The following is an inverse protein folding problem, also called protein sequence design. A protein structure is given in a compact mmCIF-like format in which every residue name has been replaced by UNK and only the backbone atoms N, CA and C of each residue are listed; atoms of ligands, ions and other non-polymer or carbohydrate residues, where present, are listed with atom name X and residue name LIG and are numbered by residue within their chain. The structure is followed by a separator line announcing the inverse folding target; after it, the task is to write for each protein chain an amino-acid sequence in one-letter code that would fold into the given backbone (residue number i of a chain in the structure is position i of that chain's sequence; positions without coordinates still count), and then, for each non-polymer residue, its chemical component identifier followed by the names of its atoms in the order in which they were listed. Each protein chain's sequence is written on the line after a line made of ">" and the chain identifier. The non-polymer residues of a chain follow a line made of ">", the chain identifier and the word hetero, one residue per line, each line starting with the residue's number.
data_IF_265080421633
#
_entry.id   IF_265080421633
#
_cell.length_a   1.000
_cell.length_b   1.000
_cell.length_c   1.000
_cell.angle_alpha   90.00
_cell.angle_beta   90.00
_cell.angle_gamma   90.00
#
_symmetry.space_group_name_H-M   'P 1'
#
loop_
_entity.id
_entity.type
_entity.pdbx_description
1 polymer ?
#
# COMPACT_ATOMS: atom_id res chain seq x y z
N UNK A 1 -13.99 -51.49 45.61
CA UNK A 1 -14.45 -52.11 44.50
C UNK A 1 -14.43 -50.71 43.09
N UNK A 2 -13.07 -50.33 42.57
CA UNK A 2 -12.53 -50.82 41.63
C UNK A 2 -13.34 -50.95 39.96
N UNK A 3 -13.24 -49.25 39.31
CA UNK A 3 -13.05 -49.77 37.55
C UNK A 3 -12.69 -48.67 37.33
N UNK A 4 -11.70 -48.69 36.79
CA UNK A 4 -10.66 -48.13 35.98
C UNK A 4 -11.22 -48.17 34.34
N UNK A 5 -11.08 -46.93 34.07
CA UNK A 5 -11.71 -45.95 32.54
C UNK A 5 -10.21 -45.29 31.82
N UNK A 6 -9.88 -46.01 31.00
CA UNK A 6 -8.82 -45.20 30.46
C UNK A 6 -9.82 -44.21 29.78
N UNK A 7 -8.97 -43.38 29.47
CA UNK A 7 -9.43 -41.82 28.16
C UNK A 7 -8.11 -41.49 27.47
N UNK A 8 -7.85 -42.15 26.47
CA UNK A 8 -6.52 -41.67 25.41
C UNK A 8 -7.22 -39.99 25.16
N UNK A 9 -6.25 -39.14 25.22
CA UNK A 9 -6.50 -37.67 24.96
C UNK A 9 -5.18 -37.60 23.55
N UNK A 10 -5.84 -37.83 22.58
CA UNK A 10 -5.00 -37.08 21.33
C UNK A 10 -4.42 -35.91 21.55
N UNK A 11 -2.95 -35.59 21.61
CA UNK A 11 -2.23 -34.31 22.01
C UNK A 11 -2.05 -33.42 20.41
N UNK A 12 -3.06 -32.61 20.26
CA UNK A 12 -2.72 -31.26 18.98
C UNK A 12 -1.19 -30.83 19.82
N UNK A 13 0.01 -31.10 19.21
CA UNK A 13 1.30 -30.26 19.16
C UNK A 13 0.43 -28.94 18.47
N UNK A 14 0.11 -27.77 19.55
CA UNK A 14 0.48 -26.83 19.63
C UNK A 14 2.06 -26.07 19.96
N UNK A 15 2.74 -25.75 18.66
CA UNK A 15 4.14 -25.80 18.81
C UNK A 15 3.56 -23.82 19.06
N UNK A 16 3.81 -23.77 20.49
CA UNK A 16 3.68 -22.80 21.34
C UNK A 16 5.62 -22.50 21.79
N UNK A 17 6.19 -20.94 20.25
CA UNK A 17 7.13 -20.29 20.75
C UNK A 17 7.39 -20.05 21.82
N UNK A 18 7.76 -20.47 22.82
CA UNK A 18 8.60 -19.81 23.98
C UNK A 18 9.45 -18.86 24.09
N UNK A 19 9.49 -17.92 24.65
CA UNK A 19 10.73 -16.81 25.07
C UNK A 19 11.68 -17.25 24.54
N UNK A 20 12.38 -16.95 22.70
CA UNK A 20 13.31 -15.94 22.57
C UNK A 20 13.33 -15.21 22.07
N UNK A 21 13.64 -13.81 22.80
CA UNK A 21 13.29 -12.60 22.67
C UNK A 21 15.09 -12.25 22.61
N UNK A 22 16.03 -13.31 22.58
CA UNK A 22 17.18 -12.59 22.92
C UNK A 22 18.09 -13.61 21.86
N UNK A 23 17.65 -14.35 20.56
CA UNK A 23 18.27 -14.91 20.03
C UNK A 23 18.64 -14.43 18.76
N UNK A 24 17.75 -13.74 18.22
CA UNK A 24 17.30 -12.75 16.99
C UNK A 24 18.37 -11.81 16.59
N UNK A 25 19.43 -11.73 17.81
CA UNK A 25 20.43 -10.26 17.91
C UNK A 25 21.92 -10.42 17.85
N UNK A 26 22.22 -11.56 17.76
CA UNK A 26 23.36 -12.19 17.87
C UNK A 26 24.44 -12.83 16.49
N UNK A 27 24.41 -12.16 15.21
CA UNK A 27 24.96 -12.57 14.12
C UNK A 27 25.80 -11.15 13.62
N UNK A 28 26.85 -10.50 14.58
CA UNK A 28 27.67 -9.46 14.19
C UNK A 28 28.39 -9.24 15.54
N UNK A 29 29.51 -10.01 15.77
CA UNK A 29 30.56 -9.45 16.28
C UNK A 29 31.71 -10.31 16.69
N UNK A 30 32.44 -10.38 15.50
CA UNK A 30 34.01 -10.23 16.13
C UNK A 30 34.92 -10.79 15.02
N UNK A 31 36.06 -9.49 14.90
CA UNK A 31 36.66 -9.39 13.73
C UNK A 31 37.40 -7.59 14.14
N UNK A 32 37.98 -7.35 15.26
CA UNK A 32 39.11 -6.61 15.48
C UNK A 32 40.01 -6.65 14.59
N UNK A 33 41.02 -5.16 14.54
CA UNK A 33 41.71 -4.45 14.32
C UNK A 33 42.99 -5.65 13.95
N UNK A 34 43.67 -5.05 13.01
CA UNK A 34 44.84 -4.87 12.55
C UNK A 34 45.04 -3.99 11.55
N UNK A 35 45.76 -2.54 11.76
CA UNK A 35 47.00 -1.73 11.10
C UNK A 35 47.81 -1.96 10.17
N UNK A 36 47.82 -1.81 8.89
CA UNK A 36 49.24 -1.09 8.37
C UNK A 36 49.52 -0.84 6.85
N UNK A 37 50.40 0.13 7.10
CA UNK A 37 50.35 0.65 5.78
C UNK A 37 51.13 0.11 4.57
N UNK A 38 51.47 0.37 3.48
CA UNK A 38 52.31 -0.09 2.13
C UNK A 38 51.82 0.35 0.96
N UNK A 39 52.51 1.10 1.04
CA UNK A 39 52.75 2.21 -0.96
C UNK A 39 53.17 1.31 -1.55
N UNK A 40 52.40 1.62 -3.12
CA UNK A 40 53.09 1.43 -4.27
C UNK A 40 53.11 0.01 -5.02
N UNK A 41 53.29 -0.31 -6.02
CA UNK A 41 53.18 -0.16 -7.47
C UNK A 41 52.84 -0.73 -8.52
N UNK A 42 52.48 -0.27 -9.87
CA UNK A 42 52.63 -0.48 -11.09
C UNK A 42 53.07 -1.56 -11.28
N UNK A 43 52.32 -2.47 -12.33
CA UNK A 43 53.03 -3.37 -13.02
C UNK A 43 51.79 -4.16 -13.94
N UNK A 44 52.12 -3.62 -15.47
CA UNK A 44 51.65 -4.53 -16.34
C UNK A 44 52.26 -6.02 -16.47
N UNK A 45 50.70 -7.08 -17.33
CA UNK A 45 51.49 -7.62 -17.40
C UNK A 45 49.95 -9.08 -17.76
N UNK A 46 49.62 -9.76 -18.68
CA UNK A 46 48.97 -10.34 -19.46
C UNK A 46 49.06 -11.81 -18.95
N UNK A 47 48.49 -12.82 -19.09
CA UNK A 47 48.21 -14.07 -18.85
C UNK A 47 47.01 -14.71 -18.85
N UNK A 48 46.56 -15.81 -19.66
CA UNK A 48 45.69 -16.50 -19.88
C UNK A 48 45.93 -17.70 -18.51
N UNK A 49 44.35 -18.17 -18.47
CA UNK A 49 44.30 -19.74 -18.28
C UNK A 49 43.95 -20.08 -17.03
N UNK A 50 42.49 -20.43 -16.54
CA UNK A 50 42.54 -21.27 -15.81
C UNK A 50 41.36 -21.26 -15.46
N UNK A 51 40.12 -22.25 -15.59
CA UNK A 51 38.87 -22.95 -15.52
C UNK A 51 39.04 -23.12 -13.77
N UNK A 52 37.70 -22.33 -12.99
CA UNK A 52 37.38 -23.46 -11.87
C UNK A 52 36.04 -23.46 -12.16
N UNK A 53 34.78 -23.70 -12.00
CA UNK A 53 33.32 -23.84 -11.78
C UNK A 53 33.30 -23.68 -10.51
N UNK A 54 33.03 -22.54 -10.08
CA UNK A 54 32.00 -22.33 -9.11
C UNK A 54 30.48 -22.28 -9.25
N UNK A 55 29.94 -23.10 -8.81
CA UNK A 55 28.51 -23.71 -8.97
C UNK A 55 27.57 -22.15 -8.11
N UNK A 56 27.51 -21.73 -8.58
CA UNK A 56 26.65 -20.62 -8.63
C UNK A 56 25.21 -20.66 -9.16
N UNK A 57 24.27 -21.16 -8.32
CA UNK A 57 22.94 -21.33 -8.74
C UNK A 57 22.48 -20.15 -9.08
N UNK A 58 22.66 -19.76 -11.01
CA UNK A 58 22.06 -18.89 -11.50
C UNK A 58 20.71 -18.55 -11.07
N UNK A 59 20.17 -17.77 -10.86
CA UNK A 59 18.13 -17.50 -10.94
C UNK A 59 19.13 -17.21 -12.16
N UNK A 60 17.39 -17.49 -13.06
CA UNK A 60 17.09 -17.97 -14.20
C UNK A 60 16.78 -16.01 -14.50
N UNK A 61 17.61 -15.49 -15.62
CA UNK A 61 17.05 -14.60 -15.59
C UNK A 61 15.94 -14.37 -16.65
N UNK A 62 14.85 -14.04 -16.14
CA UNK A 62 13.56 -13.78 -16.91
C UNK A 62 13.75 -12.77 -17.56
N UNK A 63 13.53 -12.85 -19.43
CA UNK A 63 13.74 -12.24 -20.61
C UNK A 63 12.31 -10.90 -20.34
N UNK A 64 13.14 -9.77 -20.69
CA UNK A 64 12.79 -8.86 -20.46
C UNK A 64 11.17 -8.76 -21.05
N UNK A 65 10.55 -9.42 -21.73
CA UNK A 65 9.14 -10.01 -21.75
C UNK A 65 8.38 -9.93 -21.04
N UNK A 66 8.62 -10.89 -19.87
CA UNK A 66 8.27 -11.94 -19.22
C UNK A 66 8.17 -11.13 -17.60
N UNK A 67 8.87 -10.31 -17.61
CA UNK A 67 8.75 -9.34 -16.46
C UNK A 67 7.93 -8.31 -16.51
N UNK A 68 7.08 -8.28 -17.79
CA UNK A 68 6.14 -7.37 -17.79
C UNK A 68 4.43 -7.63 -18.07
N UNK A 69 4.07 -9.71 -17.78
CA UNK A 69 3.40 -9.47 -17.44
C UNK A 69 2.49 -9.68 -16.21
N UNK A 70 1.28 -9.98 -16.02
CA UNK A 70 0.18 -9.63 -14.83
C UNK A 70 0.57 -11.15 -13.84
N UNK A 71 0.95 -11.87 -14.45
CA UNK A 71 1.34 -13.41 -13.76
C UNK A 71 2.56 -13.04 -13.45
N UNK A 72 3.45 -12.13 -13.64
CA UNK A 72 5.07 -12.45 -13.20
C UNK A 72 5.14 -11.78 -11.83
N UNK A 73 5.93 -12.52 -10.80
CA UNK A 73 5.96 -12.35 -9.03
C UNK A 73 5.82 -10.88 -8.69
N UNK A 74 5.34 -9.96 -7.91
CA UNK A 74 5.88 -8.67 -7.84
C UNK A 74 6.29 -8.72 -6.31
N UNK A 75 6.53 -9.83 -5.36
CA UNK A 75 6.83 -9.65 -4.35
C UNK A 75 7.64 -11.09 -4.16
N UNK A 76 9.50 -10.86 -4.48
CA UNK A 76 10.03 -11.69 -4.52
C UNK A 76 11.36 -12.02 -3.67
N UNK A 77 11.13 -11.11 -2.80
CA UNK A 77 12.03 -10.94 -1.48
C UNK A 77 11.63 -10.57 -0.32
N UNK A 78 12.19 -10.51 0.72
CA UNK A 78 11.66 -9.94 2.28
C UNK A 78 12.55 -8.55 2.13
N UNK A 79 11.31 -7.47 2.75
CA UNK A 79 11.51 -6.12 2.50
C UNK A 79 11.45 -5.59 3.90
N UNK A 80 12.00 -4.54 4.78
CA UNK A 80 11.65 -4.01 5.48
C UNK A 80 11.45 -2.47 4.81
N UNK A 81 10.05 -2.16 6.20
CA UNK A 81 9.75 -0.42 5.82
C UNK A 81 11.28 0.03 5.74
N UNK A 82 11.02 1.37 5.00
CA UNK A 82 12.10 2.63 5.43
C UNK A 82 12.34 2.48 7.05
N UNK A 83 11.43 3.47 7.13
CA UNK A 83 11.35 3.98 9.20
C UNK A 83 11.58 3.12 10.21
N UNK A 84 11.40 1.27 9.49
CA UNK A 84 11.65 0.15 10.68
C UNK A 84 13.31 0.02 10.14
N UNK A 85 14.16 0.36 9.62
CA UNK A 85 15.70 0.03 9.32
C UNK A 85 16.66 1.09 9.79
N UNK A 86 17.41 0.64 10.54
CA UNK A 86 18.21 1.37 11.61
C UNK A 86 19.63 2.81 10.24
N UNK A 87 18.96 2.22 8.98
CA UNK A 87 19.71 3.30 8.37
C UNK A 87 19.35 4.57 8.16
N UNK A 88 18.12 5.36 8.55
CA UNK A 88 17.75 6.50 9.28
C UNK A 88 18.40 7.38 9.98
N UNK A 89 19.03 6.39 11.05
CA UNK A 89 19.81 6.91 12.50
C UNK A 89 20.96 7.01 12.39
N UNK A 90 21.61 6.33 11.07
CA UNK A 90 23.32 7.10 10.64
C UNK A 90 23.31 7.98 9.87
N UNK A 91 22.61 8.78 9.19
CA UNK A 91 23.03 10.00 8.76
C UNK A 91 23.56 11.10 9.43
N UNK A 92 24.72 11.41 9.07
CA UNK A 92 25.49 12.81 9.64
C UNK A 92 24.85 13.93 9.98
N UNK A 93 23.54 13.95 9.36
CA UNK A 93 22.94 15.29 10.27
C UNK A 93 21.76 15.49 10.57
N UNK A 94 22.11 14.71 12.35
CA UNK A 94 21.15 14.90 13.06
C UNK A 94 21.16 15.51 13.89
N UNK A 95 22.20 16.72 13.88
CA UNK A 95 22.11 18.18 14.71
C UNK A 95 21.65 18.86 13.95
N UNK A 96 21.10 18.80 12.95
CA UNK A 96 20.26 19.91 11.90
C UNK A 96 18.79 19.80 11.98
N UNK A 97 18.56 17.94 12.10
CA UNK A 97 17.26 17.87 12.22
C UNK A 97 16.56 17.98 13.56
N UNK A 98 17.67 18.02 14.63
CA UNK A 98 16.95 18.04 15.98
C UNK A 98 16.56 19.44 15.92
N UNK A 99 17.75 20.20 15.09
CA UNK A 99 17.62 22.01 15.43
C UNK A 99 15.74 21.94 14.52
N UNK A 100 15.93 21.76 13.16
CA UNK A 100 14.47 21.74 12.77
C UNK A 100 13.38 21.15 13.98
N UNK A 101 13.82 20.11 14.61
CA UNK A 101 12.77 20.15 15.53
C UNK A 101 12.24 20.75 16.64
N UNK A 102 13.29 21.19 17.25
CA UNK A 102 12.85 22.13 18.15
C UNK A 102 12.70 23.21 17.64
N UNK A 103 12.59 24.26 16.66
CA UNK A 103 12.09 25.30 15.87
C UNK A 103 10.83 25.08 15.80
N UNK A 104 10.33 24.03 14.90
CA UNK A 104 9.21 23.55 14.78
C UNK A 104 8.45 23.62 16.03
N UNK A 105 8.52 22.79 17.71
CA UNK A 105 7.82 22.69 18.49
C UNK A 105 8.04 24.18 19.27
N UNK A 106 8.74 25.26 18.86
CA UNK A 106 8.67 25.96 19.47
C UNK A 106 7.74 26.97 18.93
N UNK A 107 7.92 27.02 17.74
CA UNK A 107 6.50 28.11 16.96
C UNK A 107 5.49 27.65 16.71
N UNK A 108 5.41 25.91 17.12
CA UNK A 108 4.04 25.46 17.09
C UNK A 108 3.23 25.69 18.92
N UNK A 109 4.13 25.61 19.27
CA UNK A 109 3.64 25.72 21.51
C UNK A 109 3.00 27.40 21.51
N UNK A 110 3.26 28.44 20.88
CA UNK A 110 2.60 29.40 20.59
C UNK A 110 1.26 29.65 20.05
N UNK A 111 0.90 28.81 18.97
CA UNK A 111 -0.17 28.68 18.89
C UNK A 111 -1.00 27.38 19.52
N UNK A 112 -0.62 26.44 20.05
CA UNK A 112 -1.74 25.65 20.97
C UNK A 112 -1.46 26.19 22.09
N UNK A 113 -0.82 27.27 23.02
CA UNK A 113 -1.06 27.66 24.18
C UNK A 113 -2.17 29.02 23.45
N UNK A 114 -2.22 29.64 22.34
CA UNK A 114 -3.09 30.40 21.78
C UNK A 114 -4.46 30.14 21.86
N UNK A 115 -4.75 28.74 21.25
CA UNK A 115 -5.87 28.07 20.98
C UNK A 115 -6.11 27.52 22.04
N UNK A 116 -5.61 26.90 23.11
CA UNK A 116 -5.81 26.48 24.42
C UNK A 116 -6.61 27.16 24.82
N UNK A 117 -5.68 28.90 25.26
CA UNK A 117 -6.52 30.36 25.83
C UNK A 117 -7.94 30.90 25.10
N UNK A 118 -8.36 30.65 24.16
CA UNK A 118 -9.42 30.95 23.15
C UNK A 118 -10.47 29.89 23.19
N UNK A 119 -9.95 28.66 23.10
CA UNK A 119 -11.19 27.30 23.15
C UNK A 119 -11.59 26.95 24.44
N UNK A 120 -10.01 26.79 25.45
CA UNK A 120 -10.37 25.27 26.48
C UNK A 120 -9.81 24.31 25.74
N UNK A 121 -9.92 23.33 26.39
CA UNK A 121 -9.70 21.75 26.32
C UNK A 121 -11.18 20.97 25.55
N UNK A 122 -10.95 21.35 23.92
CA UNK A 122 -12.21 20.87 23.16
C UNK A 122 -12.22 18.80 23.26
N UNK A 123 -11.55 18.37 24.15
CA UNK A 123 -11.70 17.04 24.17
C UNK A 123 -13.07 16.10 24.19
N UNK A 124 -14.02 15.78 23.83
CA UNK A 124 -15.21 15.10 23.97
C UNK A 124 -14.63 13.75 24.24
N UNK A 125 -14.97 12.62 25.08
CA UNK A 125 -14.74 11.41 25.20
C UNK A 125 -15.71 10.73 23.92
N UNK A 126 -16.57 11.64 23.77
CA UNK A 126 -18.00 10.71 22.97
C UNK A 126 -17.31 11.17 21.42
N UNK A 127 -15.75 11.63 20.69
CA UNK A 127 -15.77 11.54 19.29
C UNK A 127 -15.58 10.09 18.95
N UNK A 128 -15.08 9.20 19.52
CA UNK A 128 -15.26 7.60 19.17
C UNK A 128 -15.98 6.72 19.47
N UNK A 129 -17.75 7.44 20.23
CA UNK A 129 -18.73 6.44 20.42
C UNK A 129 -20.15 7.86 19.80
N UNK A 130 -20.31 8.45 18.85
CA UNK A 130 -20.97 8.78 18.56
C UNK A 130 -22.52 8.11 18.54
N UNK A 131 -23.75 8.70 19.36
CA UNK A 131 -24.89 7.81 19.04
C UNK A 131 -25.51 7.57 17.81
N UNK A 132 -24.55 8.48 16.85
CA UNK A 132 -25.18 8.26 15.37
C UNK A 132 -24.73 6.76 14.89
N UNK A 133 -24.28 5.85 15.52
CA UNK A 133 -24.02 4.24 15.10
C UNK A 133 -25.22 3.73 14.82
N UNK A 134 -26.15 3.60 14.79
CA UNK A 134 -27.41 3.14 14.53
C UNK A 134 -27.91 3.71 13.14
N UNK A 135 -27.29 4.61 12.58
CA UNK A 135 -27.71 5.04 11.74
C UNK A 135 -26.99 4.73 10.25
N UNK A 136 -26.12 3.99 10.63
CA UNK A 136 -24.76 3.37 10.20
C UNK A 136 -24.25 2.18 9.63
N UNK A 137 -25.62 1.79 10.39
CA UNK A 137 -26.32 0.14 10.19
C UNK A 137 -26.24 -0.46 8.92
N UNK A 138 -26.76 0.03 7.69
CA UNK A 138 -26.90 -0.36 6.60
C UNK A 138 -25.19 -0.38 5.65
N UNK A 139 -24.49 0.43 6.12
CA UNK A 139 -22.93 0.75 5.68
C UNK A 139 -22.30 -0.67 6.43
N UNK A 140 -22.33 -1.13 7.82
CA UNK A 140 -21.96 -2.24 7.94
C UNK A 140 -22.54 -3.23 7.30
N UNK A 141 -23.69 -3.82 7.30
CA UNK A 141 -24.26 -4.91 6.38
C UNK A 141 -23.47 -5.10 5.22
N UNK A 142 -23.33 -3.64 4.20
CA UNK A 142 -23.12 -3.61 2.93
C UNK A 142 -21.14 -4.07 3.18
N UNK A 143 -20.80 -3.34 4.40
CA UNK A 143 -19.15 -3.84 4.31
C UNK A 143 -19.40 -5.69 4.67
N UNK A 144 -20.24 -6.22 5.40
CA UNK A 144 -20.21 -7.52 5.70
C UNK A 144 -20.23 -8.22 3.76
N UNK A 145 -21.23 -7.66 3.32
CA UNK A 145 -21.33 -8.73 1.81
C UNK A 145 -20.53 -8.61 1.28
N UNK A 146 -19.49 -7.60 1.24
CA UNK A 146 -18.30 -7.34 0.48
C UNK A 146 -17.44 -8.70 0.10
N UNK A 147 -17.11 -9.53 1.06
CA UNK A 147 -16.56 -11.05 0.64
C UNK A 147 -17.10 -11.77 -0.32
N UNK A 148 -18.74 -11.64 -0.58
CA UNK A 148 -19.26 -12.29 -1.55
C UNK A 148 -18.70 -12.30 -2.76
N UNK A 149 -17.85 -11.34 -3.28
CA UNK A 149 -17.53 -10.45 -4.48
C UNK A 149 -16.34 -11.53 -5.18
N UNK A 150 -15.00 -11.38 -3.94
CA UNK A 150 -13.72 -12.13 -4.37
C UNK A 150 -14.62 -13.79 -4.26
N UNK A 151 -15.38 -14.21 -3.21
CA UNK A 151 -16.11 -15.31 -3.58
C UNK A 151 -16.59 -16.05 -5.14
N UNK A 152 -17.79 -14.66 -5.48
CA UNK A 152 -18.28 -14.99 -6.99
C UNK A 152 -17.10 -15.15 -7.80
N UNK A 153 -15.95 -14.55 -7.60
CA UNK A 153 -14.80 -14.29 -8.67
C UNK A 153 -13.90 -15.62 -8.49
N UNK A 154 -13.80 -16.13 -7.56
CA UNK A 154 -13.13 -17.32 -7.62
C UNK A 154 -13.88 -18.72 -7.64
N UNK A 155 -15.19 -18.68 -7.86
CA UNK A 155 -16.29 -19.75 -8.15
C UNK A 155 -15.85 -20.07 -9.82
N UNK A 156 -15.89 -18.20 -10.38
CA UNK A 156 -15.80 -18.15 -11.64
C UNK A 156 -14.80 -18.87 -12.69
N UNK A 157 -13.30 -18.38 -11.55
CA UNK A 157 -11.92 -18.74 -12.01
C UNK A 157 -12.10 -20.04 -11.73
N UNK A 158 -12.77 -21.24 -10.54
CA UNK A 158 -12.32 -22.25 -10.91
C UNK A 158 -13.57 -23.21 -12.08
N UNK A 159 -14.32 -22.46 -12.34
CA UNK A 159 -15.42 -23.53 -13.33
C UNK A 159 -14.46 -23.27 -14.77
N UNK A 160 -13.48 -21.93 -14.69
CA UNK A 160 -12.88 -22.09 -15.97
C UNK A 160 -11.79 -22.57 -16.20
N UNK A 161 -11.08 -22.73 -14.91
CA UNK A 161 -9.83 -23.95 -14.82
C UNK A 161 -10.70 -25.50 -15.38
N UNK A 162 -11.83 -25.66 -14.78
CA UNK A 162 -12.04 -26.95 -15.27
C UNK A 162 -12.75 -26.90 -17.12
N UNK A 163 -12.77 -25.83 -17.28
CA UNK A 163 -13.43 -25.28 -19.13
C UNK A 163 -14.67 -25.62 -19.00
N UNK A 164 -15.20 -25.53 -18.48
CA UNK A 164 -16.87 -25.69 -18.09
C UNK A 164 -17.71 -24.54 -18.69
N UNK A 165 -16.78 -23.31 -19.09
CA UNK A 165 -16.83 -21.81 -19.38
C UNK A 165 -15.92 -21.58 -20.37
N UNK A 166 -16.42 -20.92 -21.95
CA UNK A 166 -15.59 -20.04 -22.89
C UNK A 166 -15.04 -18.72 -22.36
N UNK A 167 -13.87 -18.20 -22.66
CA UNK A 167 -12.88 -17.14 -22.18
C UNK A 167 -13.77 -16.07 -21.89
N UNK A 168 -14.45 -15.83 -23.42
CA UNK A 168 -15.31 -14.59 -23.59
C UNK A 168 -16.54 -14.54 -21.89
N UNK A 169 -17.21 -15.91 -21.68
CA UNK A 169 -18.58 -15.19 -20.86
C UNK A 169 -17.31 -15.31 -19.34
N UNK A 170 -16.30 -15.83 -19.30
CA UNK A 170 -15.35 -15.68 -18.11
C UNK A 170 -15.52 -14.08 -17.81
N UNK A 171 -15.00 -13.39 -18.67
CA UNK A 171 -14.86 -12.00 -18.96
C UNK A 171 -16.26 -11.12 -18.70
N UNK A 172 -16.93 -12.36 -19.09
CA UNK A 172 -18.32 -11.12 -18.87
C UNK A 172 -18.39 -11.02 -17.35
N UNK A 173 -18.62 -12.41 -17.04
CA UNK A 173 -18.95 -12.31 -15.51
C UNK A 173 -17.99 -11.38 -14.61
N UNK A 174 -16.47 -11.49 -15.07
CA UNK A 174 -15.36 -10.65 -14.10
C UNK A 174 -16.06 -9.22 -14.02
N UNK A 175 -16.59 -8.55 -15.24
CA UNK A 175 -17.06 -7.80 -15.89
C UNK A 175 -17.93 -7.09 -14.98
N UNK A 176 -19.13 -8.38 -14.87
CA UNK A 176 -20.28 -7.75 -14.18
C UNK A 176 -19.86 -7.79 -12.51
N UNK A 177 -19.16 -8.50 -12.17
CA UNK A 177 -18.92 -8.83 -10.86
C UNK A 177 -18.40 -7.63 -10.09
N UNK A 178 -17.54 -7.01 -11.07
CA UNK A 178 -16.30 -5.64 -10.74
C UNK A 178 -17.31 -4.54 -10.81
N UNK A 179 -18.56 -4.45 -11.63
CA UNK A 179 -18.95 -3.20 -11.27
C UNK A 179 -19.95 -3.04 -10.48
N UNK A 180 -20.47 -4.76 -10.45
CA UNK A 180 -21.37 -4.63 -9.17
C UNK A 180 -21.18 -4.19 -7.93
N UNK A 181 -19.62 -4.56 -7.77
CA UNK A 181 -18.85 -4.40 -6.44
C UNK A 181 -18.97 -3.20 -6.23
N UNK A 182 -18.63 -2.27 -6.86
CA UNK A 182 -18.69 -0.43 -6.97
C UNK A 182 -20.11 0.14 -6.86
N UNK A 183 -20.90 -0.25 -7.85
CA UNK A 183 -22.11 0.05 -7.65
C UNK A 183 -23.47 -0.12 -6.80
N UNK A 184 -22.71 -1.16 -5.91
CA UNK A 184 -23.70 -1.71 -4.80
C UNK A 184 -23.43 -0.51 -3.46
N UNK A 185 -22.14 -0.42 -2.78
CA UNK A 185 -21.93 0.63 -2.13
C UNK A 185 -22.47 1.54 -2.60
N UNK A 186 -21.96 2.04 -3.52
CA UNK A 186 -22.66 3.75 -3.83
C UNK A 186 -23.94 3.68 -3.60
N UNK A 187 -24.74 2.75 -4.29
CA UNK A 187 -26.54 2.72 -4.00
C UNK A 187 -26.50 2.64 -2.50
N UNK A 188 -26.26 2.02 -1.58
CA UNK A 188 -26.39 1.98 -0.26
C UNK A 188 -25.92 3.51 0.38
N UNK A 189 -25.00 4.33 0.09
CA UNK A 189 -24.13 5.17 0.72
C UNK A 189 -25.08 6.45 0.19
N UNK A 190 -25.81 6.68 -1.28
CA UNK A 190 -26.23 7.69 -1.33
C UNK A 190 -28.25 7.45 -0.94
N UNK A 191 -28.44 6.02 -0.51
CA UNK A 191 -29.87 5.99 -0.24
C UNK A 191 -29.86 6.06 1.63
N UNK A 192 -28.58 5.96 2.16
CA UNK A 192 -28.91 5.79 3.93
C UNK A 192 -27.52 7.38 4.17
N UNK A 193 -28.95 7.97 4.94
CA UNK A 193 -28.35 9.60 5.46
C UNK A 193 -27.10 9.20 6.67
N UNK A 194 -26.21 8.49 6.17
CA UNK A 194 -24.70 8.00 6.74
C UNK A 194 -24.00 9.26 7.23
N UNK A 195 -23.02 9.16 7.93
CA UNK A 195 -21.89 9.92 8.69
C UNK A 195 -20.98 10.02 7.55
N UNK A 196 -20.35 11.18 7.11
CA UNK A 196 -19.63 10.71 6.04
C UNK A 196 -18.32 10.03 6.29
N UNK A 197 -17.70 10.08 7.37
CA UNK A 197 -16.21 8.97 7.64
C UNK A 197 -16.56 7.71 7.69
N UNK A 198 -18.18 7.01 8.31
CA UNK A 198 -18.34 5.71 7.64
C UNK A 198 -18.34 5.99 6.21
N UNK A 199 -18.94 6.49 5.46
CA UNK A 199 -18.99 6.02 3.90
C UNK A 199 -17.69 6.09 3.46
N UNK A 200 -16.61 7.48 3.42
CA UNK A 200 -15.51 7.53 3.41
C UNK A 200 -14.57 5.85 3.72
N UNK A 201 -14.85 5.24 4.78
CA UNK A 201 -14.51 4.36 5.47
C UNK A 201 -14.81 2.86 4.04
N UNK A 202 -16.01 2.98 3.81
CA UNK A 202 -16.85 2.22 3.40
C UNK A 202 -15.97 1.98 1.48
N UNK A 203 -15.90 3.05 1.29
CA UNK A 203 -15.57 3.68 -0.06
C UNK A 203 -14.15 3.08 -0.68
N UNK A 204 -13.30 3.30 0.50
CA UNK A 204 -11.66 3.01 0.82
C UNK A 204 -11.95 1.17 0.93
N UNK A 205 -12.70 0.70 1.57
CA UNK A 205 -12.34 -0.65 1.84
C UNK A 205 -12.83 -1.51 0.46
N UNK A 206 -13.86 -0.90 -0.30
CA UNK A 206 -14.60 -0.95 -1.59
C UNK A 206 -13.52 -0.97 -2.60
N UNK A 207 -12.81 -0.06 -2.62
CA UNK A 207 -11.49 0.40 -3.64
C UNK A 207 -10.63 -0.69 -3.71
N UNK A 208 -9.93 -0.85 -2.19
CA UNK A 208 -8.86 -1.89 -1.91
C UNK A 208 -9.80 -3.18 -2.11
N UNK A 209 -10.54 -4.12 -2.19
CA UNK A 209 -11.46 -4.83 -2.36
C UNK A 209 -11.51 -5.06 -4.44
N UNK A 210 -11.48 -3.96 -4.95
CA UNK A 210 -12.08 -3.72 -6.36
C UNK A 210 -10.28 -4.23 -6.73
N UNK A 211 -9.53 -3.16 -6.35
CA UNK A 211 -7.84 -3.17 -6.82
C UNK A 211 -7.75 -5.09 -6.98
N UNK A 212 -7.73 -5.30 -5.71
CA UNK A 212 -7.73 -7.08 -5.56
C UNK A 212 -8.30 -7.89 -6.09
N UNK A 213 -9.49 -7.40 -6.59
CA UNK A 213 -10.51 -8.43 -7.61
C UNK A 213 -9.54 -8.17 -9.13
N UNK A 214 -9.75 -7.28 -9.38
CA UNK A 214 -9.03 -6.89 -10.84
C UNK A 214 -7.81 -7.96 -10.80
N UNK A 215 -6.89 -7.55 -10.04
CA UNK A 215 -5.47 -8.55 -9.89
C UNK A 215 -5.90 -9.94 -9.90
N UNK A 216 -6.39 -10.38 -9.18
CA UNK A 216 -6.62 -11.74 -9.26
C UNK A 216 -7.19 -12.14 -10.18
N UNK A 217 -8.36 -11.82 -10.84
CA UNK A 217 -9.02 -11.92 -12.73
C UNK A 217 -7.34 -12.43 -13.31
N UNK A 218 -7.17 -10.81 -13.69
CA UNK A 218 -6.02 -10.77 -14.46
C UNK A 218 -5.11 -11.82 -14.80
N UNK A 219 -4.48 -11.51 -13.57
CA UNK A 219 -3.41 -12.84 -13.38
C UNK A 219 -3.96 -13.97 -13.21
N UNK A 220 -5.12 -14.68 -13.03
CA UNK A 220 -5.12 -15.94 -13.22
C UNK A 220 -5.75 -16.00 -14.90
N UNK A 221 -6.26 -14.74 -15.61
CA UNK A 221 -6.67 -14.94 -16.98
C UNK A 221 -5.48 -15.35 -17.74
N UNK A 222 -3.89 -14.31 -17.30
CA UNK A 222 -2.84 -14.43 -17.79
C UNK A 222 -1.83 -15.82 -17.49
N UNK A 223 -2.06 -16.57 -16.23
CA UNK A 223 -1.72 -18.24 -16.42
C UNK A 223 -2.67 -19.24 -17.00
N UNK A 224 -4.03 -18.49 -17.24
CA UNK A 224 -4.62 -19.46 -18.13
C UNK A 224 -4.66 -19.62 -19.65
N UNK A 225 -3.94 -18.19 -20.07
CA UNK A 225 -3.10 -18.14 -21.85
C UNK A 225 -1.84 -18.33 -21.81
N UNK A 226 -1.16 -18.72 -20.76
CA UNK A 226 0.22 -18.59 -20.89
C UNK A 226 0.45 -20.51 -21.04
N UNK A 227 -0.51 -21.38 -19.86
CA UNK A 227 -0.08 -22.51 -19.59
C UNK A 227 -0.57 -23.19 -20.53
N UNK A 228 -1.75 -22.97 -21.54
CA UNK A 228 -2.10 -23.56 -22.47
C UNK A 228 -1.22 -24.32 -23.37
N UNK A 229 -0.41 -23.27 -24.27
CA UNK A 229 0.35 -23.92 -25.21
C UNK A 229 1.82 -24.51 -24.52
N UNK A 230 2.55 -24.42 -23.55
CA UNK A 230 3.38 -24.52 -22.97
C UNK A 230 3.75 -26.00 -22.44
N UNK A 231 2.42 -26.19 -21.84
CA UNK A 231 2.22 -27.60 -20.78
C UNK A 231 2.23 -28.41 -21.94
N UNK A 232 1.86 -28.37 -23.38
CA UNK A 232 2.09 -29.48 -23.98
C UNK A 232 3.19 -30.12 -24.90
N UNK A 233 4.20 -29.15 -24.54
CA UNK A 233 5.43 -29.63 -25.40
C UNK A 233 6.86 -29.59 -24.32
N UNK A 234 6.75 -28.65 -23.76
CA UNK A 234 8.08 -28.66 -22.79
C UNK A 234 8.08 -29.10 -21.18
N UNK A 235 6.55 -29.96 -20.86
CA UNK A 235 6.71 -30.47 -19.97
C UNK A 235 7.91 -32.16 -19.59
N UNK A 236 8.39 -32.10 -20.68
CA UNK A 236 9.10 -33.47 -20.89
C UNK A 236 10.57 -33.27 -20.88
N UNK A 237 11.31 -32.00 -20.87
CA UNK A 237 12.36 -32.24 -20.38
C UNK A 237 13.44 -31.11 -19.54
N UNK A 238 13.15 -30.60 -18.56
CA UNK A 238 13.48 -30.30 -17.18
C UNK A 238 13.01 -29.82 -16.36
N UNK A 239 13.29 -30.38 -15.11
CA UNK A 239 12.74 -30.27 -13.76
C UNK A 239 12.62 -28.77 -13.44
N UNK A 240 12.00 -27.95 -13.89
CA UNK A 240 11.74 -26.31 -13.01
C UNK A 240 10.41 -26.36 -12.96
N UNK A 241 9.85 -27.22 -11.69
CA UNK A 241 8.56 -27.24 -11.36
C UNK A 241 8.64 -26.00 -10.47
N UNK A 242 8.39 -25.15 -10.79
CA UNK A 242 7.50 -23.78 -10.35
C UNK A 242 6.59 -24.42 -10.02
N UNK A 243 6.14 -24.56 -8.92
CA UNK A 243 5.00 -25.47 -7.94
C UNK A 243 3.64 -24.65 -8.05
N UNK A 244 3.12 -25.00 -9.61
CA UNK A 244 2.02 -24.17 -9.79
C UNK A 244 0.76 -25.45 -9.83
N UNK A 245 0.58 -25.46 -8.93
CA UNK A 245 -0.89 -26.51 -7.84
C UNK A 245 -1.78 -26.18 -9.48
N UNK A 246 -2.15 -26.81 -10.13
CA UNK A 246 -3.13 -26.76 -11.18
C UNK A 246 -4.55 -27.20 -11.10
N UNK A 247 -4.46 -25.87 -9.86
CA UNK A 247 -5.72 -25.83 -9.15
C UNK A 247 -5.72 -24.60 -8.43
N UNK A 248 -6.51 -22.87 -8.52
CA UNK A 248 -6.65 -22.01 -8.08
C UNK A 248 -7.28 -22.32 -6.36
N UNK A 249 -6.32 -22.12 -5.37
CA UNK A 249 -6.60 -22.35 -3.99
C UNK A 249 -7.55 -21.12 -3.10
N UNK A 250 -8.30 -21.58 -2.69
CA UNK A 250 -9.48 -20.95 -1.39
C UNK A 250 -8.28 -20.52 -0.76
N UNK A 251 -7.42 -21.19 -0.21
CA UNK A 251 -6.79 -20.10 1.21
C UNK A 251 -6.07 -19.53 0.73
N UNK A 252 -5.19 -19.71 -0.91
CA UNK A 252 -4.23 -18.31 -1.07
C UNK A 252 -5.56 -17.16 -1.43
N UNK A 253 -6.27 -17.23 -1.87
CA UNK A 253 -7.32 -16.17 -2.14
C UNK A 253 -7.49 -15.47 -1.06
N UNK A 254 -8.03 -16.33 0.11
CA UNK A 254 -8.23 -15.66 1.77
C UNK A 254 -7.13 -15.02 1.95
N UNK A 255 -5.62 -15.70 1.96
CA UNK A 255 -4.65 -15.04 2.46
C UNK A 255 -4.03 -14.31 1.57
N UNK A 256 -4.38 -13.59 -0.38
CA UNK A 256 -4.49 -12.87 -0.58
C UNK A 256 -5.49 -11.47 0.01
N UNK A 257 -6.36 -11.58 -0.19
CA UNK A 257 -7.55 -11.04 0.71
C UNK A 257 -7.20 -10.36 1.60
N UNK A 258 -6.41 -10.69 2.93
CA UNK A 258 -6.12 -10.34 4.30
C UNK A 258 -4.92 -9.68 4.09
N UNK A 259 -3.80 -10.03 3.29
CA UNK A 259 -2.65 -9.39 3.04
C UNK A 259 -2.42 -8.26 2.57
N UNK A 260 -1.92 -7.05 2.83
CA UNK A 260 -0.85 -6.13 3.08
C UNK A 260 -0.28 -6.17 1.25
N UNK A 261 -1.09 -6.53 0.24
CA UNK A 261 -0.78 -6.19 -1.18
C UNK A 261 -1.71 -5.94 -1.79
N UNK A 262 -1.96 -4.98 -3.04
CA UNK A 262 -2.61 -5.19 -3.89
C UNK A 262 -2.77 -6.70 -5.03
N UNK A 263 -1.38 -6.84 -5.56
CA UNK A 263 -1.17 -7.67 -6.55
C UNK A 263 -1.11 -8.98 -6.14
N UNK A 264 -1.74 -9.86 -6.73
CA UNK A 264 -2.29 -11.36 -6.38
C UNK A 264 -1.01 -12.16 -7.31
N UNK A 265 -0.39 -13.16 -6.50
CA UNK A 265 0.43 -14.08 -6.94
C UNK A 265 0.26 -15.54 -6.12
N UNK A 266 0.74 -16.77 -6.77
CA UNK A 266 0.47 -18.02 -5.73
C UNK A 266 0.84 -17.97 -4.99
N UNK A 267 2.19 -17.81 -4.52
CA UNK A 267 3.10 -18.01 -3.35
C UNK A 267 3.82 -16.12 -2.74
N UNK A 268 3.56 -16.18 -1.69
CA UNK A 268 4.55 -15.24 -1.31
C UNK A 268 5.54 -14.94 -0.12
N UNK A 269 6.45 -14.30 -0.14
CA UNK A 269 7.94 -14.59 0.55
C UNK A 269 7.34 -14.42 1.96
N UNK A 270 7.66 -15.47 3.10
CA UNK A 270 7.24 -15.24 4.51
C UNK A 270 8.37 -15.14 5.12
N UNK A 271 7.89 -14.40 6.81
CA UNK A 271 9.09 -14.52 7.65
C UNK A 271 9.22 -15.58 8.91
N UNK A 272 10.17 -15.73 9.46
CA UNK A 272 9.90 -17.03 10.23
C UNK A 272 9.12 -16.75 10.74
N UNK A 273 8.99 -16.29 12.14
CA UNK A 273 7.90 -16.33 13.33
C UNK A 273 7.12 -14.90 13.40
N UNK A 274 6.63 -14.71 13.90
CA UNK A 274 5.48 -13.65 14.64
C UNK A 274 5.81 -12.91 15.53
N UNK A 275 6.67 -11.88 16.11
CA UNK A 275 7.12 -10.99 17.01
C UNK A 275 6.19 -10.23 17.86
N UNK A 276 5.48 -10.85 18.77
CA UNK A 276 4.48 -10.42 19.93
C UNK A 276 4.95 -9.65 20.17
N UNK A 277 5.69 -9.21 21.11
CA UNK A 277 6.63 -7.92 21.50
C UNK A 277 6.62 -6.95 20.77
N UNK A 278 7.19 -7.12 19.50
CA UNK A 278 6.73 -5.79 18.60
C UNK A 278 5.56 -5.40 18.49
N UNK A 279 5.01 -6.34 18.24
CA UNK A 279 3.01 -6.31 17.66
C UNK A 279 2.24 -5.17 18.35
N UNK A 280 2.90 -5.41 20.02
CA UNK A 280 2.48 -4.77 20.92
C UNK A 280 3.04 -3.48 21.17
N UNK A 281 4.01 -3.23 20.53
CA UNK A 281 4.69 -1.67 20.83
C UNK A 281 3.78 -1.30 19.40
N UNK A 282 3.93 -1.51 18.42
CA UNK A 282 3.63 -0.55 17.41
C UNK A 282 1.86 -0.63 17.42
N UNK A 283 1.19 -1.45 17.80
CA UNK A 283 -0.40 -1.07 18.95
C UNK A 283 -0.36 -0.05 19.65
N UNK A 284 0.48 -0.30 20.26
CA UNK A 284 0.38 1.01 21.51
C UNK A 284 0.93 2.34 21.09
N UNK A 285 1.78 2.24 19.93
CA UNK A 285 1.89 3.84 18.83
C UNK A 285 0.75 4.09 18.12
N UNK A 286 -0.07 3.11 17.43
CA UNK A 286 -1.01 2.89 16.57
C UNK A 286 -2.14 3.84 17.21
N UNK A 287 -2.52 3.67 18.76
CA UNK A 287 -3.35 4.00 19.66
C UNK A 287 -2.73 5.87 19.74
N UNK A 288 -1.44 5.66 20.17
CA UNK A 288 -1.49 6.86 20.62
C UNK A 288 -1.71 8.26 19.34
N UNK A 289 -0.69 7.32 18.09
CA UNK A 289 -0.90 8.35 16.96
C UNK A 289 -2.51 9.15 16.36
N UNK A 290 -3.17 7.83 16.76
CA UNK A 290 -4.52 8.17 16.36
C UNK A 290 -5.33 8.32 17.16
N UNK A 291 -5.26 8.87 18.92
CA UNK A 291 -5.97 9.57 19.64
C UNK A 291 -5.57 11.30 19.69
N UNK A 292 -3.78 11.25 18.54
CA UNK A 292 -3.11 12.66 19.06
C UNK A 292 -3.71 13.28 17.15
N UNK A 293 -3.96 12.40 16.67
CA UNK A 293 -4.59 12.96 15.26
C UNK A 293 -6.17 12.98 15.49
N UNK A 294 -6.99 12.43 16.71
CA UNK A 294 -8.37 12.82 16.56
C UNK A 294 -8.46 13.96 17.57
N UNK A 295 -7.48 14.73 18.78
CA UNK A 295 -7.06 15.63 19.38
C UNK A 295 -7.18 16.70 18.56
N UNK A 296 -5.62 16.76 17.02
CA UNK A 296 -5.43 18.08 16.38
C UNK A 296 -7.41 18.07 15.29
N UNK A 297 -7.49 17.19 15.07
CA UNK A 297 -9.28 17.14 14.43
C UNK A 297 -10.06 17.88 15.08
N UNK A 298 -10.12 17.75 16.50
CA UNK A 298 -11.31 18.16 17.60
C UNK A 298 -10.91 19.68 17.66
N UNK A 299 -9.73 19.86 18.56
CA UNK A 299 -9.02 20.80 18.95
C UNK A 299 -8.64 22.54 17.62
N UNK A 300 -8.47 21.95 16.74
CA UNK A 300 -7.82 22.88 15.61
C UNK A 300 -8.92 22.93 14.45
N UNK A 301 -9.18 21.59 13.86
CA UNK A 301 -9.70 21.59 12.41
C UNK A 301 -11.30 21.86 12.67
N UNK A 302 -12.13 21.28 13.55
CA UNK A 302 -13.49 21.82 13.55
C UNK A 302 -13.62 23.03 14.12
N UNK A 303 -13.06 23.79 15.06
CA UNK A 303 -13.24 25.10 15.16
C UNK A 303 -12.79 26.11 14.02
N UNK A 304 -11.98 25.99 12.87
CA UNK A 304 -11.97 26.68 12.30
C UNK A 304 -12.91 26.45 11.26
N UNK A 305 -13.54 24.76 10.75
CA UNK A 305 -14.61 25.11 10.03
C UNK A 305 -15.89 25.13 9.96
N UNK A 306 -16.18 25.21 11.81
CA UNK A 306 -17.28 26.05 12.21
C UNK A 306 -17.42 27.47 11.78
N UNK A 307 -16.41 28.24 12.58
CA UNK A 307 -16.08 29.56 11.39
C UNK A 307 -16.20 29.95 10.82
N UNK A 308 -15.72 28.71 9.53
CA UNK A 308 -16.25 28.98 8.36
C UNK A 308 -17.56 29.14 7.39
N UNK A 309 -18.33 28.55 7.89
CA UNK A 309 -19.60 28.31 7.49
C UNK A 309 -20.40 29.62 7.53
N UNK A 310 -19.93 30.77 8.30
CA UNK A 310 -20.62 32.20 8.08
C UNK A 310 -20.00 32.41 6.63
N UNK A 311 -21.39 32.99 5.72
CA UNK A 311 -21.02 33.49 4.43
C UNK A 311 -19.60 34.68 4.12
N UNK A 312 -18.90 34.29 3.22
CA UNK A 312 -17.68 34.94 3.05
C UNK A 312 -18.52 36.24 2.40
N UNK A 313 -18.52 37.38 3.16
CA UNK A 313 -18.75 38.70 2.11
C UNK A 313 -18.03 39.18 1.69
N UNK A 314 -17.62 38.34 0.63
CA UNK A 314 -17.05 39.54 -0.46
C UNK A 314 -15.40 39.78 -0.62
N UNK A 315 -14.50 38.80 0.27
CA UNK A 315 -13.50 39.46 0.23
C UNK A 315 -12.61 38.27 0.34
N UNK A 316 -11.98 38.08 -1.41
CA UNK A 316 -11.06 36.70 -1.25
C UNK A 316 -9.63 36.46 -0.49
N UNK A 317 -9.41 38.10 0.24
CA UNK A 317 -8.22 37.71 1.42
C UNK A 317 -8.63 36.75 2.45
N UNK A 318 -9.89 36.84 3.05
CA UNK A 318 -10.38 35.91 4.33
C UNK A 318 -10.18 34.64 3.70
N UNK A 319 -10.36 34.46 2.29
CA UNK A 319 -10.42 32.64 1.66
C UNK A 319 -9.60 32.54 1.95
N UNK A 320 -8.47 33.09 1.52
CA UNK A 320 -6.75 32.64 1.82
C UNK A 320 -6.43 32.56 2.84
N UNK A 321 -6.78 33.50 3.85
CA UNK A 321 -6.45 33.65 5.48
C UNK A 321 -6.89 32.23 6.18
N UNK A 322 -8.29 31.56 5.61
CA UNK A 322 -8.80 30.58 6.34
C UNK A 322 -8.09 29.31 5.70
N UNK A 323 -8.02 29.33 4.82
CA UNK A 323 -7.05 28.14 3.63
C UNK A 323 -5.87 28.12 4.13
N UNK A 324 -4.99 28.34 4.58
CA UNK A 324 -3.48 28.89 5.49
C UNK A 324 -3.76 28.40 6.88
N UNK A 325 -4.89 28.97 7.13
CA UNK A 325 -5.46 28.42 8.55
C UNK A 325 -5.30 27.09 8.73
N UNK A 326 -6.32 26.49 7.58
CA UNK A 326 -6.50 25.00 7.90
C UNK A 326 -5.26 23.98 7.34
N UNK A 327 -4.09 24.63 6.36
CA UNK A 327 -3.26 24.24 5.74
C UNK A 327 -2.40 23.40 6.79
N UNK A 328 -1.87 24.05 8.03
CA UNK A 328 -0.95 23.55 8.76
C UNK A 328 -1.34 22.59 9.70
N UNK A 329 -3.02 22.39 10.50
CA UNK A 329 -3.30 21.41 11.37
C UNK A 329 -3.38 19.96 10.28
N UNK A 330 -4.14 20.79 8.91
CA UNK A 330 -4.68 19.52 7.93
C UNK A 330 -2.97 18.48 7.32
N UNK A 331 -1.90 19.28 7.62
CA UNK A 331 -0.77 18.41 6.92
C UNK A 331 -0.11 17.27 8.12
N UNK A 332 -0.69 18.00 9.37
CA UNK A 332 -0.40 17.32 10.34
C UNK A 332 -1.30 15.86 10.54
N UNK A 333 -2.44 16.34 10.50
CA UNK A 333 -3.41 15.06 10.41
C UNK A 333 -3.37 13.97 9.43
N UNK A 334 -2.74 14.73 8.23
CA UNK A 334 -2.38 14.00 6.65
C UNK A 334 -0.92 13.13 7.63
N UNK A 335 0.12 13.57 8.00
CA UNK A 335 1.28 13.08 8.23
C UNK A 335 1.19 11.53 8.76
N UNK A 336 -0.03 12.52 10.11
CA UNK A 336 -0.15 11.26 11.24
C UNK A 336 -0.74 9.91 10.24
N UNK A 337 -2.11 10.18 9.36
CA UNK A 337 -2.69 9.28 8.86
C UNK A 337 -1.55 8.42 8.03
N UNK A 338 -0.67 9.11 7.44
CA UNK A 338 0.00 8.30 6.50
C UNK A 338 1.13 7.38 7.64
N UNK A 339 1.61 8.18 8.90
CA UNK A 339 2.34 6.78 10.01
C UNK A 339 1.48 6.16 10.22
N UNK A 340 0.26 6.31 10.52
CA UNK A 340 -0.65 5.31 11.24
C UNK A 340 -0.81 4.52 10.05
N UNK A 341 -1.21 4.28 9.13
CA UNK A 341 -1.68 3.74 7.55
C UNK A 341 -0.53 2.89 7.23
N UNK A 342 0.54 3.31 6.85
CA UNK A 342 1.37 2.83 5.92
C UNK A 342 2.68 2.04 6.69
N UNK A 343 3.17 2.83 7.74
CA UNK A 343 4.15 2.30 8.94
C UNK A 343 3.51 1.35 9.67
N UNK A 344 2.35 1.95 10.36
CA UNK A 344 1.83 1.05 11.67
C UNK A 344 0.97 -0.05 11.48
N UNK A 345 -0.23 0.04 10.66
CA UNK A 345 -0.86 -0.42 10.42
C UNK A 345 -0.97 -2.14 9.37
N UNK A 346 -0.22 -1.51 8.10
CA UNK A 346 0.51 -2.00 7.26
C UNK A 346 1.94 -3.61 7.58
N UNK A 347 2.37 -2.57 8.69
CA UNK A 347 3.66 -3.64 9.07
C UNK A 347 2.87 -4.75 10.04
N UNK A 348 1.65 -4.22 11.26
CA UNK A 348 1.11 -4.85 12.08
C UNK A 348 0.48 -6.12 11.24
N UNK A 349 -0.08 -5.90 10.05
CA UNK A 349 -0.71 -6.74 9.31
C UNK A 349 -0.29 -8.06 8.98
N UNK A 350 1.16 -7.39 7.94
CA UNK A 350 1.95 -7.76 8.06
C UNK A 350 3.20 -9.17 8.98
N UNK A 351 3.28 -8.82 9.85
CA UNK A 351 3.45 -9.53 10.86
C UNK A 351 2.67 -10.42 11.44
N UNK A 352 1.52 -10.33 11.39
CA UNK A 352 0.39 -11.34 11.75
C UNK A 352 0.51 -12.43 10.97
N UNK A 353 0.37 -11.90 9.28
CA UNK A 353 0.15 -13.24 8.04
C UNK A 353 1.73 -13.07 7.61
N UNK A 354 2.51 -12.79 8.68
CA UNK A 354 3.89 -13.37 7.98
C UNK A 354 4.41 -12.93 6.52
N UNK A 355 4.10 -11.83 6.08
CA UNK A 355 4.13 -11.44 5.00
C UNK A 355 5.29 -10.82 4.64
N UNK A 356 6.26 -11.50 4.08
CA UNK A 356 8.07 -10.68 4.05
C UNK A 356 8.27 -9.19 3.08
N UNK A 357 7.54 -9.20 2.30
CA UNK A 357 7.83 -7.80 1.72
C UNK A 357 7.37 -6.74 2.20
N UNK A 358 7.69 -6.19 3.00
CA UNK A 358 7.59 -5.06 3.83
C UNK A 358 7.28 -3.51 3.00
N UNK A 359 7.76 -3.61 1.63
CA UNK A 359 8.26 -2.11 1.32
C UNK A 359 6.96 -1.58 0.94
N UNK A 360 5.84 -1.05 1.73
CA UNK A 360 4.87 -0.23 1.51
C UNK A 360 5.02 1.18 1.10
N UNK A 361 5.95 1.53 1.22
CA UNK A 361 6.59 3.23 0.80
C UNK A 361 7.91 3.08 0.37
N UNK A 362 8.57 4.13 0.03
CA UNK A 362 10.17 4.34 -0.02
C UNK A 362 9.97 5.72 0.72
N UNK A 363 11.27 6.34 0.15
CA UNK A 363 11.88 7.79 0.95
C UNK A 363 11.06 8.76 0.01
N UNK A 364 9.93 8.85 -0.04
CA UNK A 364 8.90 9.80 -0.94
C UNK A 364 9.34 10.87 0.09
N UNK A 365 9.56 11.25 1.19
CA UNK A 365 10.29 12.67 1.70
C UNK A 365 11.20 13.59 1.29
N UNK A 366 12.39 12.40 0.09
CA UNK A 366 13.28 12.63 -0.42
C UNK A 366 13.76 13.10 -1.83
N UNK A 367 11.83 12.71 -2.27
CA UNK A 367 11.44 12.67 -3.91
C UNK A 367 11.91 14.08 -4.44
N UNK A 368 12.75 14.30 -5.72
CA UNK A 368 13.18 15.34 -6.54
C UNK A 368 11.95 16.09 -7.39
N UNK A 369 11.24 15.24 -8.05
CA UNK A 369 10.06 15.54 -8.43
C UNK A 369 9.05 15.13 -8.65
N UNK A 370 7.74 15.92 -8.63
CA UNK A 370 6.13 15.04 -8.40
C UNK A 370 5.91 13.49 -9.32
N UNK A 371 6.67 13.10 -10.30
CA UNK A 371 6.81 11.82 -10.34
C UNK A 371 7.64 10.60 -9.59
N UNK A 372 9.06 11.19 -9.01
CA UNK A 372 9.41 10.66 -8.19
C UNK A 372 8.65 10.31 -7.19
N UNK A 373 7.83 11.54 -6.30
CA UNK A 373 6.89 11.42 -5.07
C UNK A 373 5.97 10.13 -5.47
N UNK A 374 5.17 10.29 -6.52
CA UNK A 374 4.10 9.51 -6.77
C UNK A 374 4.42 7.83 -6.94
N UNK A 375 5.88 8.04 -7.56
CA UNK A 375 6.37 6.53 -7.48
C UNK A 375 6.52 5.98 -5.81
N UNK A 376 6.69 6.28 -5.01
CA UNK A 376 7.72 5.91 -3.41
C UNK A 376 6.88 6.32 -2.67
N UNK A 377 5.83 7.13 -2.41
CA UNK A 377 4.72 6.90 -1.54
C UNK A 377 3.76 6.14 -1.34
N UNK A 378 3.05 6.01 -2.51
CA UNK A 378 2.25 4.37 -1.94
C UNK A 378 2.45 3.77 -3.05
N UNK A 379 3.45 2.37 -2.63
CA UNK A 379 4.56 1.18 -3.33
C UNK A 379 3.06 -0.01 -3.73
N UNK A 380 2.06 -0.39 -3.20
CA UNK A 380 1.04 -1.02 -3.56
C UNK A 380 0.13 -0.93 -4.38
N UNK A 381 -0.18 0.63 -4.21
CA UNK A 381 -0.80 1.09 -5.53
C UNK A 381 -0.18 1.17 -7.05
N UNK A 382 1.31 1.88 -6.67
CA UNK A 382 1.76 1.91 -8.06
C UNK A 382 2.39 0.58 -8.26
N UNK A 383 2.74 -0.14 -7.49
CA UNK A 383 2.77 -1.98 -8.22
C UNK A 383 1.69 -2.44 -8.51
N UNK A 384 0.43 -1.82 -8.15
CA UNK A 384 -0.96 -2.49 -9.12
C UNK A 384 -0.97 -2.00 -9.89
N UNK A 385 -1.14 -0.65 -10.13
CA UNK A 385 -0.84 0.23 -11.74
C UNK A 385 0.09 0.01 -12.78
N UNK A 386 1.44 -0.06 -12.24
CA UNK A 386 2.33 -0.43 -13.23
C UNK A 386 2.01 -2.23 -14.39
N UNK A 387 1.52 -3.17 -13.42
CA UNK A 387 1.29 -4.17 -13.54
C UNK A 387 -0.10 -4.71 -14.32
N UNK A 388 -1.07 -4.05 -14.06
CA UNK A 388 -2.29 -3.54 -14.57
C UNK A 388 -2.68 -3.12 -15.82
N UNK A 389 -2.16 -1.80 -15.97
CA UNK A 389 -2.75 -0.82 -16.47
C UNK A 389 -1.62 -0.56 -17.18
N UNK A 390 -0.20 0.30 -17.30
CA UNK A 390 1.13 0.74 -17.39
C UNK A 390 1.38 -0.20 -18.71
N UNK A 391 1.68 -1.58 -18.11
CA UNK A 391 2.29 -2.58 -19.06
C UNK A 391 1.33 -3.75 -19.48
N UNK A 392 0.23 -3.28 -19.91
CA UNK A 392 -0.91 -4.12 -20.79
C UNK A 392 -1.44 -2.79 -22.36
N UNK A 393 -1.39 -1.97 -21.43
CA UNK A 393 -1.35 -0.81 -22.40
C UNK A 393 0.13 -0.84 -23.50
N UNK A 394 1.22 -0.60 -22.88
CA UNK A 394 2.62 -0.40 -23.67
C UNK A 394 2.51 -1.77 -24.47
N UNK A 395 2.47 -2.77 -23.88
CA UNK A 395 2.38 -3.89 -24.95
C UNK A 395 1.07 -4.26 -26.17
N UNK A 396 0.02 -3.27 -25.32
CA UNK A 396 -1.08 -3.53 -26.41
C UNK A 396 -0.39 -1.90 -27.99
N UNK A 397 0.72 -1.53 -28.02
CA UNK A 397 1.41 -0.91 -28.59
C UNK A 397 0.99 0.77 -28.28
N UNK A 398 0.51 0.77 -27.51
CA UNK A 398 0.39 2.35 -26.93
C UNK A 398 0.81 3.28 -26.18
N UNK A 399 1.68 4.41 -26.97
CA UNK A 399 2.49 4.83 -26.22
C UNK A 399 2.71 5.23 -24.99
N UNK A 400 4.23 5.23 -24.16
CA UNK A 400 4.32 5.17 -22.84
C UNK A 400 3.80 6.41 -22.08
N UNK A 401 3.37 7.84 -22.73
CA UNK A 401 3.02 9.31 -22.31
C UNK A 401 1.38 8.54 -21.57
N UNK A 402 0.46 8.15 -23.40
CA UNK A 402 -0.66 7.84 -23.17
C UNK A 402 -0.98 6.77 -22.05
N UNK A 403 -0.02 5.66 -21.98
CA UNK A 403 -0.58 4.11 -20.93
C UNK A 403 -0.46 5.37 -19.26
N UNK A 404 0.55 6.39 -19.29
CA UNK A 404 0.67 7.16 -17.52
C UNK A 404 -0.11 8.08 -17.51
N UNK A 405 -1.09 8.60 -18.88
CA UNK A 405 -2.42 9.63 -18.58
C UNK A 405 -3.48 9.08 -18.18
N UNK A 406 -3.82 7.28 -18.70
CA UNK A 406 -4.94 6.31 -18.38
C UNK A 406 -4.46 6.25 -16.52
N UNK A 407 -3.45 5.70 -16.42
CA UNK A 407 -3.20 5.63 -15.25
C UNK A 407 -3.69 6.70 -14.30
N UNK A 408 -3.33 7.70 -14.21
CA UNK A 408 -3.44 8.86 -13.56
C UNK A 408 -5.29 9.17 -13.67
N UNK A 409 -5.71 9.04 -14.55
CA UNK A 409 -7.04 8.95 -15.20
C UNK A 409 -7.68 7.94 -14.21
N UNK A 410 -7.38 6.91 -14.46
CA UNK A 410 -8.12 5.94 -13.45
C UNK A 410 -7.98 6.04 -12.09
N UNK A 411 -6.85 6.28 -11.76
CA UNK A 411 -6.75 7.50 -9.76
C UNK A 411 -7.47 8.21 -9.47
N UNK A 412 -7.87 9.50 -10.77
CA UNK A 412 -8.73 10.30 -10.34
C UNK A 412 -10.06 9.74 -10.50
N UNK A 413 -10.45 8.73 -11.18
CA UNK A 413 -11.86 8.53 -11.02
C UNK A 413 -12.15 8.07 -9.61
N UNK A 414 -11.09 6.74 -9.10
CA UNK A 414 -11.47 6.26 -7.78
C UNK A 414 -11.07 7.82 -6.50
N UNK A 415 -10.33 8.33 -6.33
CA UNK A 415 -10.19 9.60 -5.68
C UNK A 415 -11.69 10.32 -5.59
N UNK A 416 -12.34 10.76 -6.70
CA UNK A 416 -13.16 11.38 -6.50
C UNK A 416 -14.54 10.39 -6.48
N UNK A 417 -14.52 9.40 -6.52
CA UNK A 417 -15.50 8.26 -5.79
C UNK A 417 -15.67 8.22 -4.57
N UNK A 418 -14.20 8.37 -3.94
CA UNK A 418 -14.14 8.11 -2.25
C UNK A 418 -14.51 9.31 -2.29
N UNK A 419 -14.38 10.19 -2.37
CA UNK A 419 -14.61 12.03 -1.86
C UNK A 419 -15.98 12.36 -2.25
N UNK A 420 -16.24 12.20 -3.36
CA UNK A 420 -18.04 12.48 -3.94
C UNK A 420 -19.05 12.22 -3.41
N UNK A 421 -18.84 10.63 -3.12
CA UNK A 421 -20.03 9.37 -3.02
C UNK A 421 -20.15 10.02 -1.29
N UNK A 422 -19.11 9.52 -0.45
CA UNK A 422 -19.61 10.12 0.90
C UNK A 422 -20.04 11.34 1.26
N UNK A 423 -19.57 12.43 0.75
CA UNK A 423 -20.23 13.67 0.54
C UNK A 423 -21.12 14.23 -0.17
N UNK A 424 -21.37 13.56 -0.68
CA UNK A 424 -22.74 13.53 -1.76
C UNK A 424 -22.61 14.96 -2.36
N UNK A 425 -21.12 15.17 -2.81
CA UNK A 425 -20.77 16.48 -4.21
C UNK A 425 -20.30 15.91 -5.01
N UNK A 426 -20.91 15.97 -5.81
CA UNK A 426 -20.09 15.80 -7.29
C UNK A 426 -20.11 16.92 -8.17
N UNK A 427 -18.62 17.26 -7.17
CA UNK A 427 -18.08 18.73 -7.70
C UNK A 427 -17.63 18.50 -8.89
N UNK A 428 -16.30 17.08 -8.59
CA UNK A 428 -15.47 16.56 -9.77
C UNK A 428 -13.85 17.23 -9.41
N UNK A 429 -13.83 17.57 -7.72
CA UNK A 429 -12.78 18.44 -7.10
C UNK A 429 -11.68 17.40 -7.13
N UNK A 430 -11.33 16.31 -6.34
CA UNK A 430 -10.69 15.29 -6.59
C UNK A 430 -10.18 15.02 -7.91
N UNK A 431 -10.85 14.68 -8.93
CA UNK A 431 -10.92 14.20 -10.32
C UNK A 431 -9.86 15.72 -10.64
N UNK A 432 -10.06 16.96 -10.53
CA UNK A 432 -9.55 17.83 -11.22
C UNK A 432 -8.45 18.40 -10.49
N UNK A 433 -8.07 18.43 -8.93
CA UNK A 433 -6.98 18.18 -8.43
C UNK A 433 -5.49 17.13 -9.39
N UNK A 434 -6.18 16.28 -8.99
CA UNK A 434 -5.14 15.31 -9.64
C UNK A 434 -4.86 15.22 -11.01
N UNK A 435 -6.01 15.73 -12.30
CA UNK A 435 -5.49 15.86 -13.34
C UNK A 435 -4.48 17.04 -13.24
N UNK A 436 -4.37 17.99 -12.56
CA UNK A 436 -3.60 19.17 -12.48
C UNK A 436 -2.72 18.75 -12.10
N UNK A 437 -1.95 18.01 -11.21
CA UNK A 437 -0.54 17.30 -11.30
C UNK A 437 -0.10 16.96 -12.44
N UNK A 438 -1.21 16.03 -13.10
CA UNK A 438 -0.65 15.61 -14.08
C UNK A 438 0.16 16.43 -15.31
N UNK A 439 -0.81 17.52 -15.73
CA UNK A 439 -0.66 18.75 -16.80
C UNK A 439 0.88 19.47 -15.90
N UNK A 440 1.46 19.89 -14.66
CA UNK A 440 1.96 20.27 -14.18
C UNK A 440 3.19 19.69 -14.29
N UNK A 441 3.34 18.27 -14.45
CA UNK A 441 4.63 17.27 -14.48
C UNK A 441 4.46 17.40 -15.60
N UNK A 442 3.71 17.22 -16.84
CA UNK A 442 4.38 17.67 -18.45
C UNK A 442 4.85 18.71 -18.60
N UNK A 443 3.85 19.92 -18.06
CA UNK A 443 4.92 21.67 -18.37
C UNK A 443 6.34 21.72 -17.87
N UNK A 444 6.44 21.19 -16.28
CA UNK A 444 7.56 21.18 -15.94
C UNK A 444 8.64 20.33 -17.05
N UNK A 445 8.62 19.39 -17.09
CA UNK A 445 9.40 18.72 -18.10
C UNK A 445 9.85 19.03 -19.40
N UNK A 446 8.70 19.47 -19.72
CA UNK A 446 8.65 20.58 -21.12
C UNK A 446 9.56 21.53 -21.14
N UNK A 447 9.69 22.38 -19.95
CA UNK A 447 10.06 23.77 -19.56
C UNK A 447 11.87 23.04 -19.03
N UNK A 448 11.97 22.34 -18.54
CA UNK A 448 13.28 21.33 -17.99
C UNK A 448 14.17 20.83 -19.49
N UNK A 449 13.50 20.50 -20.54
CA UNK A 449 13.75 19.49 -21.85
C UNK A 449 14.29 21.57 -22.39
N UNK A 450 13.52 22.27 -22.71
CA UNK A 450 13.61 23.69 -23.34
C UNK A 450 14.94 24.33 -22.90
N UNK A 451 15.09 24.13 -21.51
CA UNK A 451 15.80 24.85 -20.98
C UNK A 451 17.39 24.32 -21.69
N UNK A 452 17.24 22.87 -21.05
CA UNK A 452 18.40 22.02 -21.59
C UNK A 452 18.75 22.29 -22.61
N UNK A 453 18.49 22.10 -24.02
CA UNK A 453 18.40 22.54 -25.38
C UNK A 453 18.78 23.73 -25.39
N UNK A 454 18.50 25.00 -24.70
CA UNK A 454 19.17 26.52 -25.01
C UNK A 454 20.53 26.67 -24.09
N UNK A 455 21.03 25.86 -22.98
CA UNK A 455 21.92 25.56 -22.11
C UNK A 455 23.02 25.19 -23.11
N UNK A 456 22.36 24.23 -24.25
CA UNK A 456 23.71 23.63 -25.18
C UNK A 456 23.92 24.31 -26.62
N UNK A 457 23.32 25.23 -27.04
CA UNK A 457 23.41 25.90 -27.99
C UNK A 457 24.34 27.62 -27.42
#
# INVERSE_FOLDING_TARGET
>A
MTSTENSVTEAMGGDTCSDADSTCMDGRRNGGAEKRMGKMAMNNGGGKRGDRAGTGRGEPELSAKDVFRASAPAHRRVKESPLSSDAIFSQSHAGLFNLCIVVLVAVNSRLIIENLMKYGLLIRAGFWFSSRSLKDWPLLMCCLTLPCFPLAAFLVEKLAWKKLISKPVVLLFHVIIAMIEIIYPVFVIIRCDSAVLSGLTLMLIVSIIWLKLISFMHTNYDFRTMCYPIAKDEIRSEGLSFGYSDDVSFGGLVYFMMAPTLCYQPSYPRTACIRRGWVIRQCIKLAVFTGFMGFIIEQYINPIVKNSQHPLKGNFLNAIERVLKLSVPNLYVWLCMFYCFFHLWLNILAEFLRFGDREFYKDWWNAKTIEEYWRMWNMPVHKWMVRHIYFPCVRNGLPKGVAILISFLISAIFHELCIAVPCRTFKFWAFIAISIQVNLHYTLRGIAFYNMNKATE
#
